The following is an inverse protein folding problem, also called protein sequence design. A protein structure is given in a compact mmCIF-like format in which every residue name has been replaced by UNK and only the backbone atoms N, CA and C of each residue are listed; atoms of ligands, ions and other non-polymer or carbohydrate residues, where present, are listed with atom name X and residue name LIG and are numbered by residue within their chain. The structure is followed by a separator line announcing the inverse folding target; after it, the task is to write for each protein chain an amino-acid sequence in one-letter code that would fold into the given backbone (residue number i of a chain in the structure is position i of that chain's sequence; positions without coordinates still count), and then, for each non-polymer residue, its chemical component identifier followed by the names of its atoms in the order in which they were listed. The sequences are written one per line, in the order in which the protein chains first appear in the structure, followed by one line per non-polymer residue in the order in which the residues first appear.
data_IF_344685642740
#
_entry.id   IF_344685642740
#
_cell.length_a   1.000
_cell.length_b   1.000
_cell.length_c   1.000
_cell.angle_alpha   90.00
_cell.angle_beta   90.00
_cell.angle_gamma   90.00
#
_symmetry.space_group_name_H-M   'P 1'
#
loop_
_entity.id
_entity.type
_entity.pdbx_description
1 polymer ?
#
# COMPACT_ATOMS: atom_id res chain seq x y z
N UNK A 1 14.39 -5.87 -57.53
CA UNK A 1 15.00 -4.65 -58.06
C UNK A 1 16.47 -4.70 -57.72
N UNK A 2 17.60 -4.90 -58.56
CA UNK A 2 18.93 -4.81 -58.59
C UNK A 2 19.86 -5.02 -57.71
N UNK A 3 20.73 -5.95 -57.55
CA UNK A 3 21.56 -7.01 -58.66
C UNK A 3 22.70 -5.40 -59.17
N UNK A 4 23.73 -5.67 -58.98
CA UNK A 4 24.98 -5.72 -59.56
C UNK A 4 26.14 -6.17 -58.71
N UNK A 5 27.14 -7.07 -58.96
CA UNK A 5 27.71 -8.05 -59.24
C UNK A 5 28.60 -7.61 -60.22
N UNK A 6 30.05 -7.47 -60.24
CA UNK A 6 30.89 -7.75 -61.25
C UNK A 6 32.61 -8.19 -60.80
N UNK A 7 33.33 -9.14 -60.86
CA UNK A 7 33.72 -10.05 -61.39
C UNK A 7 35.09 -9.69 -61.68
N UNK A 8 36.16 -10.15 -61.46
CA UNK A 8 36.79 -11.05 -62.13
C UNK A 8 38.76 -10.20 -61.81
N UNK A 9 39.27 -10.79 -62.09
CA UNK A 9 40.39 -11.36 -62.73
C UNK A 9 42.07 -10.65 -62.59
N UNK A 10 42.88 -11.24 -62.96
CA UNK A 10 44.00 -12.76 -62.80
C UNK A 10 45.52 -12.48 -62.76
N UNK A 11 46.09 -13.66 -62.81
CA UNK A 11 47.05 -13.92 -63.66
C UNK A 11 48.68 -13.51 -62.48
N UNK A 12 49.36 -14.92 -61.71
CA UNK A 12 50.05 -15.24 -62.54
C UNK A 12 51.96 -15.12 -62.12
N UNK A 13 51.96 -16.02 -61.59
CA UNK A 13 54.10 -15.96 -61.60
C UNK A 13 54.89 -16.66 -61.02
N UNK A 14 54.71 -17.97 -60.63
CA UNK A 14 56.01 -19.17 -60.49
C UNK A 14 56.84 -18.80 -59.72
N UNK A 15 57.93 -18.81 -58.88
CA UNK A 15 58.60 -20.26 -58.91
C UNK A 15 59.43 -20.49 -57.52
N UNK A 16 59.82 -21.70 -57.75
CA UNK A 16 60.54 -22.06 -56.67
C UNK A 16 60.80 -22.26 -54.81
N UNK A 17 60.44 -23.31 -54.64
CA UNK A 17 61.03 -23.78 -52.94
C UNK A 17 62.49 -23.96 -53.14
N UNK A 18 63.19 -24.26 -52.21
CA UNK A 18 62.86 -25.21 -50.95
C UNK A 18 63.50 -24.80 -49.75
N UNK A 19 62.60 -25.19 -48.54
CA UNK A 19 63.61 -25.91 -47.42
C UNK A 19 62.65 -26.13 -46.29
N UNK A 20 62.64 -27.51 -46.27
CA UNK A 20 62.34 -28.21 -45.09
C UNK A 20 63.16 -28.13 -43.58
N UNK A 21 62.54 -27.42 -42.71
CA UNK A 21 63.32 -27.28 -41.64
C UNK A 21 62.51 -26.17 -41.00
N UNK A 22 61.51 -25.79 -41.35
CA UNK A 22 60.72 -24.53 -40.32
C UNK A 22 59.75 -24.94 -40.09
N UNK A 23 59.11 -25.86 -40.15
CA UNK A 23 57.66 -26.06 -39.78
C UNK A 23 57.66 -26.89 -38.26
N UNK A 24 57.85 -26.99 -37.65
CA UNK A 24 57.80 -27.71 -36.68
C UNK A 24 58.24 -27.00 -35.09
N UNK A 25 58.61 -25.78 -35.42
CA UNK A 25 58.76 -24.33 -34.26
C UNK A 25 57.60 -23.50 -34.24
N UNK A 26 57.19 -23.52 -36.13
CA UNK A 26 55.27 -23.03 -35.80
C UNK A 26 54.55 -23.48 -35.16
N UNK A 27 54.24 -24.86 -35.68
CA UNK A 27 53.24 -25.08 -35.11
C UNK A 27 52.57 -25.15 -33.56
N UNK A 28 53.90 -25.60 -32.21
CA UNK A 28 54.12 -25.19 -31.16
C UNK A 28 53.53 -23.93 -30.31
N UNK A 29 53.88 -23.50 -31.16
CA UNK A 29 53.74 -21.49 -30.78
C UNK A 29 52.17 -21.08 -30.92
N UNK A 30 51.54 -22.15 -32.15
CA UNK A 30 50.25 -21.33 -32.31
C UNK A 30 49.00 -21.99 -31.43
N UNK A 31 49.51 -23.83 -31.23
CA UNK A 31 48.56 -24.58 -30.59
C UNK A 31 48.43 -23.81 -28.81
N UNK A 32 50.00 -23.38 -28.51
CA UNK A 32 49.95 -22.64 -27.50
C UNK A 32 49.32 -21.41 -26.88
N UNK A 33 49.27 -20.74 -27.87
CA UNK A 33 48.75 -19.28 -27.97
C UNK A 33 46.62 -19.19 -28.68
N UNK A 34 46.28 -19.91 -29.61
CA UNK A 34 44.92 -20.89 -29.07
C UNK A 34 44.17 -21.29 -28.64
N UNK A 35 45.42 -22.21 -27.17
CA UNK A 35 44.78 -23.03 -26.16
C UNK A 35 44.75 -21.86 -24.58
N UNK A 36 45.78 -20.38 -24.68
CA UNK A 36 45.76 -19.58 -24.40
C UNK A 36 44.57 -18.73 -24.37
N UNK A 37 43.87 -18.17 -25.71
CA UNK A 37 42.89 -17.86 -26.21
C UNK A 37 41.81 -18.32 -25.80
N UNK A 38 41.37 -19.56 -25.94
CA UNK A 38 40.45 -20.35 -25.70
C UNK A 38 40.18 -20.29 -24.20
N UNK A 39 41.12 -20.22 -23.30
CA UNK A 39 40.98 -20.15 -21.17
C UNK A 39 40.76 -19.02 -21.11
N UNK A 40 41.21 -17.92 -21.66
CA UNK A 40 41.14 -16.65 -21.49
C UNK A 40 39.25 -16.07 -21.84
N UNK A 41 38.65 -16.68 -23.20
CA UNK A 41 37.75 -16.49 -23.75
C UNK A 41 36.68 -17.12 -22.55
N UNK A 42 36.66 -18.64 -22.14
CA UNK A 42 36.27 -19.14 -21.55
C UNK A 42 35.98 -18.45 -19.76
N UNK A 43 37.26 -18.06 -19.60
CA UNK A 43 36.99 -17.14 -18.00
C UNK A 43 36.45 -15.98 -18.28
N UNK A 44 36.38 -15.14 -19.66
CA UNK A 44 35.23 -14.01 -19.23
C UNK A 44 34.11 -14.52 -20.31
N UNK A 45 33.57 -15.83 -20.48
CA UNK A 45 32.53 -16.07 -20.36
C UNK A 45 31.26 -16.59 -19.05
N UNK A 46 32.45 -17.18 -18.38
CA UNK A 46 32.26 -17.38 -16.83
C UNK A 46 31.60 -16.29 -15.82
N UNK A 47 32.29 -15.39 -16.38
CA UNK A 47 32.50 -14.30 -15.54
C UNK A 47 31.08 -13.45 -15.87
N UNK A 48 30.91 -13.25 -17.30
CA UNK A 48 29.32 -12.49 -17.56
C UNK A 48 28.29 -13.60 -17.60
N UNK A 49 28.50 -14.95 -17.12
CA UNK A 49 27.50 -15.67 -17.05
C UNK A 49 26.72 -15.42 -15.57
N UNK A 50 27.82 -15.52 -14.49
CA UNK A 50 27.40 -14.57 -13.07
C UNK A 50 27.46 -13.68 -13.03
N UNK A 51 27.74 -12.57 -14.23
CA UNK A 51 27.09 -11.12 -13.77
C UNK A 51 25.89 -11.48 -13.84
N UNK A 52 25.27 -11.71 -15.09
CA UNK A 52 23.80 -11.95 -15.43
C UNK A 52 23.12 -12.79 -14.79
N UNK A 53 23.28 -14.05 -13.75
CA UNK A 53 23.02 -14.74 -12.95
C UNK A 53 23.00 -13.66 -11.96
N UNK A 54 23.82 -13.02 -11.12
CA UNK A 54 23.56 -11.79 -10.07
C UNK A 54 22.60 -11.00 -10.60
N UNK A 55 22.76 -10.40 -11.79
CA UNK A 55 21.47 -9.27 -12.31
C UNK A 55 19.85 -10.04 -12.46
N UNK A 56 20.28 -11.47 -12.86
CA UNK A 56 18.54 -12.15 -12.55
C UNK A 56 18.36 -12.54 -11.13
N UNK A 57 19.12 -12.66 -10.16
CA UNK A 57 18.41 -12.78 -8.78
C UNK A 57 17.96 -11.77 -8.29
N UNK A 58 18.90 -10.42 -8.70
CA UNK A 58 18.33 -8.94 -7.96
C UNK A 58 17.24 -8.52 -8.79
N UNK A 59 17.56 -8.79 -10.11
CA UNK A 59 15.60 -8.34 -10.97
C UNK A 59 14.92 -9.32 -10.42
N UNK A 60 14.60 -10.26 -10.14
CA UNK A 60 13.55 -11.30 -9.24
C UNK A 60 13.34 -10.66 -8.09
N UNK A 61 14.14 -10.35 -7.42
CA UNK A 61 14.30 -9.65 -6.07
C UNK A 61 13.48 -8.69 -5.85
N UNK A 62 13.48 -7.83 -7.23
CA UNK A 62 12.92 -7.05 -7.04
C UNK A 62 11.26 -6.99 -7.47
N UNK A 63 11.05 -7.89 -8.28
CA UNK A 63 9.86 -7.71 -8.82
C UNK A 63 8.92 -8.44 -7.89
N UNK A 64 9.39 -9.61 -6.80
CA UNK A 64 8.78 -10.11 -5.48
C UNK A 64 8.50 -8.69 -4.89
N UNK A 65 9.26 -8.00 -4.53
CA UNK A 65 9.45 -6.58 -3.85
C UNK A 65 8.05 -6.07 -4.45
N UNK A 66 8.21 -5.71 -5.42
CA UNK A 66 7.05 -5.09 -6.26
C UNK A 66 6.21 -5.41 -6.18
N UNK A 67 5.65 -6.97 -6.41
CA UNK A 67 4.25 -7.67 -6.18
C UNK A 67 4.30 -7.53 -5.07
N UNK A 68 4.92 -7.46 -3.86
CA UNK A 68 4.66 -7.43 -2.58
C UNK A 68 3.77 -6.04 -1.72
N UNK A 69 4.60 -4.98 -2.99
CA UNK A 69 4.46 -3.68 -2.25
C UNK A 69 2.84 -3.42 -3.13
N UNK A 70 2.45 -3.85 -4.39
CA UNK A 70 1.18 -3.65 -5.22
C UNK A 70 0.23 -4.61 -4.37
N UNK A 71 0.51 -5.89 -4.20
CA UNK A 71 -0.91 -6.34 -3.52
C UNK A 71 -1.44 -5.55 -2.02
N UNK A 72 0.12 -5.36 -0.98
CA UNK A 72 -0.57 -4.87 0.22
C UNK A 72 -1.19 -2.84 -0.04
N UNK A 73 -1.02 -2.50 -1.31
CA UNK A 73 -1.84 -0.93 -1.63
C UNK A 73 -2.96 -1.41 -2.35
N UNK A 74 -2.60 -2.33 -2.78
CA UNK A 74 -4.53 -3.14 -3.38
C UNK A 74 -5.54 -2.98 -2.22
N UNK A 75 -4.81 -3.82 -1.62
CA UNK A 75 -5.43 -4.32 -0.14
C UNK A 75 -6.17 -3.03 0.63
N UNK A 76 -4.97 -2.72 0.85
CA UNK A 76 -5.53 -1.39 1.59
C UNK A 76 -6.30 -0.11 0.35
N UNK A 77 -6.30 -0.03 -0.33
CA UNK A 77 -7.05 0.67 -1.54
C UNK A 77 -8.59 0.05 -1.56
N UNK A 78 -8.90 -1.43 -1.56
CA UNK A 78 -9.93 -2.37 -1.27
C UNK A 78 -10.57 -1.74 0.24
N UNK A 79 -9.87 -1.65 1.05
CA UNK A 79 -10.30 -1.96 2.43
C UNK A 79 -10.66 -0.43 2.88
N UNK A 80 -9.92 1.05 2.98
CA UNK A 80 -10.15 2.39 2.75
C UNK A 80 -10.64 3.13 1.35
N UNK A 81 -10.73 2.32 0.51
CA UNK A 81 -11.34 3.18 -0.77
C UNK A 81 -12.49 3.90 -0.56
N UNK A 82 -13.90 3.67 0.50
CA UNK A 82 -14.67 3.78 0.88
C UNK A 82 -14.55 4.71 1.87
N UNK A 83 -13.30 5.47 2.70
CA UNK A 83 -13.53 6.15 3.54
C UNK A 83 -13.95 7.23 3.51
N UNK A 84 -13.64 8.08 2.06
CA UNK A 84 -14.14 9.57 2.09
C UNK A 84 -15.88 9.40 2.01
N UNK A 85 -16.56 8.45 1.27
CA UNK A 85 -17.52 8.22 1.11
C UNK A 85 -18.30 8.16 2.19
N UNK A 86 -17.79 7.01 3.10
CA UNK A 86 -18.28 7.31 4.75
C UNK A 86 -18.34 8.03 5.82
N UNK A 87 -17.80 8.92 5.79
CA UNK A 87 -17.44 10.41 6.20
C UNK A 87 -18.81 11.22 6.15
N UNK A 88 -18.67 11.20 4.73
CA UNK A 88 -20.27 11.68 4.49
C UNK A 88 -21.58 11.13 5.17
N UNK A 89 -21.55 10.25 4.87
CA UNK A 89 -23.00 9.19 5.46
C UNK A 89 -22.79 9.06 6.47
N UNK A 90 -21.79 9.56 7.80
CA UNK A 90 -21.68 10.19 9.00
C UNK A 90 -22.77 11.52 9.29
N UNK A 91 -22.75 12.09 8.68
CA UNK A 91 -22.93 13.73 8.11
C UNK A 91 -24.90 13.19 8.38
N UNK A 92 -25.05 12.58 7.67
CA UNK A 92 -26.87 11.82 7.28
C UNK A 92 -27.09 11.39 8.78
N UNK A 93 -25.99 10.39 8.87
CA UNK A 93 -26.39 10.09 10.63
C UNK A 93 -26.76 11.13 11.65
N UNK A 94 -26.00 11.97 11.70
CA UNK A 94 -25.96 12.57 12.86
C UNK A 94 -27.05 13.78 12.64
N UNK A 95 -27.62 13.94 11.06
CA UNK A 95 -28.58 14.77 10.89
C UNK A 95 -29.99 13.94 11.22
N UNK A 96 -30.07 12.36 11.22
CA UNK A 96 -30.97 12.20 12.08
C UNK A 96 -31.46 11.78 13.17
N UNK A 97 -29.74 11.78 13.70
CA UNK A 97 -30.02 11.93 15.28
C UNK A 97 -30.73 13.10 15.74
N UNK A 98 -30.20 14.30 15.06
CA UNK A 98 -30.75 15.50 15.36
C UNK A 98 -31.98 15.91 14.88
N UNK A 99 -32.73 14.90 14.34
CA UNK A 99 -34.18 15.26 13.79
C UNK A 99 -34.94 14.25 15.03
N UNK A 100 -34.09 13.29 15.25
CA UNK A 100 -34.66 12.38 16.25
C UNK A 100 -34.97 12.93 18.08
N UNK A 101 -34.13 13.85 18.11
CA UNK A 101 -33.57 15.03 19.39
C UNK A 101 -34.58 15.62 19.23
N UNK A 102 -34.87 16.42 18.01
CA UNK A 102 -35.64 17.55 17.65
C UNK A 102 -37.34 17.02 17.79
N UNK A 103 -37.72 16.11 17.66
CA UNK A 103 -39.04 15.23 17.77
C UNK A 103 -40.30 15.55 18.72
N UNK A 104 -40.99 16.41 19.04
CA UNK A 104 -41.95 16.61 19.93
C UNK A 104 -42.85 15.47 20.38
N UNK A 105 -43.20 15.55 22.05
CA UNK A 105 -44.46 14.07 22.35
C UNK A 105 -45.51 14.33 21.50
N UNK A 106 -45.72 14.91 20.56
CA UNK A 106 -47.35 15.12 20.08
C UNK A 106 -47.46 13.84 19.33
N UNK A 107 -48.45 13.34 18.97
CA UNK A 107 -48.78 11.71 18.34
C UNK A 107 -48.27 11.84 17.54
N UNK A 108 -48.59 13.10 16.26
CA UNK A 108 -47.67 12.83 14.96
C UNK A 108 -46.57 12.94 15.20
N UNK A 109 -45.62 13.42 15.81
CA UNK A 109 -44.17 13.55 15.97
C UNK A 109 -43.41 12.27 16.60
N UNK A 110 -44.41 11.18 17.11
CA UNK A 110 -44.08 10.27 18.00
C UNK A 110 -44.11 9.11 16.49
N UNK A 111 -45.17 9.18 15.51
CA UNK A 111 -44.79 8.21 14.49
C UNK A 111 -43.86 8.93 13.45
N UNK A 112 -43.22 9.79 13.34
CA UNK A 112 -42.29 10.39 12.55
C UNK A 112 -41.14 9.88 13.31
N UNK A 113 -41.10 10.00 14.81
CA UNK A 113 -39.69 9.67 15.52
C UNK A 113 -39.54 8.03 15.30
N UNK A 114 -40.28 7.42 15.54
CA UNK A 114 -40.24 5.78 14.95
C UNK A 114 -40.11 5.26 14.10
N UNK A 115 -40.29 6.32 12.77
CA UNK A 115 -39.74 5.84 11.42
C UNK A 115 -38.04 6.74 11.33
N UNK A 116 -37.47 7.37 11.82
CA UNK A 116 -36.28 8.08 11.83
C UNK A 116 -35.62 6.91 12.68
N UNK A 117 -36.00 6.71 13.36
CA UNK A 117 -35.23 5.53 14.47
C UNK A 117 -34.74 4.27 13.89
N UNK A 118 -35.93 4.08 13.47
CA UNK A 118 -35.95 2.60 12.15
C UNK A 118 -34.91 2.88 11.11
N UNK A 119 -34.73 4.10 10.47
CA UNK A 119 -34.53 4.49 9.63
C UNK A 119 -32.55 4.73 9.89
N UNK A 120 -32.14 5.35 11.40
CA UNK A 120 -31.25 5.24 11.75
C UNK A 120 -30.40 4.11 12.11
N UNK A 121 -31.37 2.70 12.64
CA UNK A 121 -30.76 1.53 12.73
C UNK A 121 -30.54 0.74 11.86
N UNK A 122 -31.16 0.94 10.42
CA UNK A 122 -30.88 0.59 9.44
C UNK A 122 -29.63 0.97 7.98
N UNK A 123 -29.39 2.08 9.16
CA UNK A 123 -28.23 2.98 8.61
C UNK A 123 -26.56 2.51 9.07
N UNK A 124 -26.48 2.16 10.49
CA UNK A 124 -26.11 1.38 11.86
C UNK A 124 -25.72 0.19 11.05
N UNK A 125 -26.80 -0.41 11.20
CA UNK A 125 -26.64 -1.47 10.06
C UNK A 125 -25.63 -2.03 9.20
N UNK A 126 -26.16 -1.03 7.62
CA UNK A 126 -25.45 -1.09 6.77
C UNK A 126 -24.21 -0.70 7.26
N UNK A 127 -23.56 0.38 7.71
CA UNK A 127 -22.23 0.27 8.08
C UNK A 127 -21.81 -0.28 8.79
N UNK A 128 -21.95 -1.15 9.69
CA UNK A 128 -21.68 -2.20 10.29
C UNK A 128 -20.99 -3.48 9.50
N UNK A 129 -21.95 -4.29 8.37
CA UNK A 129 -21.69 -4.35 7.43
C UNK A 129 -20.72 -4.14 6.38
N UNK A 130 -20.68 -3.03 6.21
CA UNK A 130 -19.17 -2.54 5.23
C UNK A 130 -17.81 -2.67 6.65
N UNK A 131 -18.01 -2.73 7.48
CA UNK A 131 -16.72 -2.53 8.59
C UNK A 131 -16.59 -1.17 9.46
N UNK A 132 -17.87 -0.94 9.13
CA UNK A 132 -17.47 0.77 10.51
C UNK A 132 -18.67 0.17 11.66
N UNK A 133 -18.01 0.83 12.48
CA UNK A 133 -18.34 0.40 13.74
C UNK A 133 -18.33 2.21 14.55
N UNK A 134 -18.90 2.02 15.44
CA UNK A 134 -19.44 3.37 16.57
C UNK A 134 -18.73 3.27 17.68
N UNK A 135 -17.76 3.67 17.75
CA UNK A 135 -16.57 4.16 18.84
C UNK A 135 -17.71 4.09 20.37
N UNK A 136 -17.43 2.85 20.70
CA UNK A 136 -18.54 2.55 22.46
C UNK A 136 -17.53 3.55 23.55
N UNK A 137 -18.14 4.27 24.22
CA UNK A 137 -17.97 5.37 25.08
C UNK A 137 -18.91 4.96 26.53
N UNK A 138 -18.90 3.46 26.35
CA UNK A 138 -19.64 3.08 27.75
C UNK A 138 -18.79 2.75 29.01
N UNK A 139 -17.36 2.56 28.23
CA UNK A 139 -16.57 2.62 29.42
C UNK A 139 -16.14 3.42 30.22
N UNK A 140 -16.49 4.98 29.53
CA UNK A 140 -16.22 6.23 29.99
C UNK A 140 -14.99 6.79 30.05
N UNK A 141 -13.87 5.98 29.88
CA UNK A 141 -13.10 6.31 29.71
C UNK A 141 -11.97 7.30 28.69
N UNK A 142 -11.56 8.24 28.42
CA UNK A 142 -11.26 8.98 27.71
C UNK A 142 -10.12 8.46 27.16
N UNK A 143 -10.21 7.96 25.56
CA UNK A 143 -9.08 7.52 25.15
C UNK A 143 -8.33 9.01 23.44
N UNK A 144 -7.68 9.46 23.84
CA UNK A 144 -6.71 10.58 22.94
C UNK A 144 -7.54 9.85 21.47
N UNK A 145 -6.98 8.75 21.32
CA UNK A 145 -6.82 7.91 19.70
C UNK A 145 -8.50 7.69 19.01
N UNK A 146 -9.56 7.98 20.27
CA UNK A 146 -10.98 7.66 19.57
C UNK A 146 -11.63 8.76 20.03
N UNK A 147 -11.65 9.51 20.69
CA UNK A 147 -12.10 10.55 21.25
C UNK A 147 -11.68 12.19 21.44
N UNK A 148 -12.54 13.11 21.37
CA UNK A 148 -11.88 14.83 21.22
C UNK A 148 -12.98 15.06 22.09
N UNK A 149 -12.34 15.17 23.40
CA UNK A 149 -13.17 16.68 24.49
C UNK A 149 -12.80 17.38 23.66
N UNK A 150 -14.10 17.96 23.43
CA UNK A 150 -14.46 19.68 23.03
C UNK A 150 -14.84 20.62 24.40
N UNK A 151 -15.20 20.11 25.42
CA UNK A 151 -15.79 20.75 26.93
C UNK A 151 -14.77 20.42 28.12
N UNK A 152 -14.65 20.78 28.61
CA UNK A 152 -14.53 20.18 30.13
C UNK A 152 -15.34 20.66 31.51
N UNK A 153 -15.64 19.91 31.78
CA UNK A 153 -17.37 20.09 32.63
C UNK A 153 -16.52 19.79 34.31
N UNK A 154 -16.38 20.72 35.08
CA UNK A 154 -15.51 20.78 36.49
C UNK A 154 -17.00 19.73 37.38
N UNK A 155 -16.70 18.43 37.69
CA UNK A 155 -17.49 18.01 38.96
C UNK A 155 -16.29 16.95 39.57
N UNK A 156 -16.81 17.22 41.14
CA UNK A 156 -15.78 16.37 41.92
C UNK A 156 -16.28 15.28 42.15
N UNK A 157 -17.27 14.62 42.06
CA UNK A 157 -17.65 12.95 42.06
C UNK A 157 -17.14 12.33 40.68
N UNK A 158 -16.89 12.46 39.60
CA UNK A 158 -16.14 11.71 38.87
C UNK A 158 -14.77 11.79 38.39
N UNK A 159 -14.04 11.27 38.50
CA UNK A 159 -12.63 10.91 37.93
C UNK A 159 -12.16 11.71 36.65
N UNK A 160 -11.02 12.52 36.98
CA UNK A 160 -10.81 13.09 35.70
C UNK A 160 -10.54 12.40 34.37
N UNK A 161 -10.89 13.19 33.78
CA UNK A 161 -10.81 12.83 32.41
C UNK A 161 -11.94 11.32 31.96
N UNK A 162 -12.84 11.29 32.59
CA UNK A 162 -14.46 10.72 32.55
C UNK A 162 -15.04 11.50 31.66
N UNK A 163 -15.91 10.56 30.68
CA UNK A 163 -16.68 11.06 29.06
C UNK A 163 -17.79 10.83 30.49
N UNK A 164 -18.25 12.46 30.19
CA UNK A 164 -19.56 13.23 30.49
C UNK A 164 -20.89 12.67 29.67
N UNK A 165 -20.57 12.84 28.64
CA UNK A 165 -21.34 13.51 27.70
C UNK A 165 -21.18 13.18 26.02
N UNK A 166 -21.85 12.48 25.48
CA UNK A 166 -21.38 12.33 24.04
C UNK A 166 -21.98 13.68 22.75
N UNK A 167 -21.31 14.64 22.40
CA UNK A 167 -21.46 15.45 21.58
C UNK A 167 -22.04 15.10 20.35
N UNK A 168 -21.39 14.27 19.58
CA UNK A 168 -21.25 13.88 18.38
C UNK A 168 -20.70 12.19 18.40
N UNK A 169 -21.21 10.94 17.63
CA UNK A 169 -20.61 9.47 17.98
C UNK A 169 -19.12 9.88 17.05
N UNK A 170 -18.54 8.80 17.63
CA UNK A 170 -17.00 8.93 16.98
C UNK A 170 -17.05 7.20 15.69
N UNK A 171 -16.74 7.10 15.18
CA UNK A 171 -17.07 5.89 13.96
C UNK A 171 -15.63 5.21 13.82
N UNK A 172 -15.63 3.48 13.62
CA UNK A 172 -13.81 3.84 13.17
C UNK A 172 -14.78 2.74 11.78
N UNK A 173 -13.50 2.23 11.25
CA UNK A 173 -13.19 1.51 9.75
C UNK A 173 -12.15 0.32 10.23
N UNK A 174 -12.74 -0.84 10.24
CA UNK A 174 -11.90 -1.73 11.01
C UNK A 174 -11.09 -1.75 12.04
N UNK A 175 -9.86 -1.08 12.21
CA UNK A 175 -9.02 -0.90 13.29
C UNK A 175 -8.86 0.51 13.18
N UNK A 176 -9.32 1.78 12.24
CA UNK A 176 -8.64 3.22 11.78
C UNK A 176 -9.91 3.49 12.32
N UNK A 177 -9.88 4.88 12.83
CA UNK A 177 -10.61 5.93 13.39
C UNK A 177 -10.95 6.94 12.43
N UNK A 178 -12.06 6.74 11.81
CA UNK A 178 -12.55 7.75 10.93
C UNK A 178 -13.26 9.06 11.41
N UNK A 179 -13.59 9.12 12.09
CA UNK A 179 -14.35 10.44 12.83
C UNK A 179 -13.93 9.75 14.46
N UNK A 180 -13.52 10.91 15.50
CA UNK A 180 -13.54 10.52 16.77
C UNK A 180 -15.16 10.88 17.44
N UNK A 181 -14.73 10.36 18.46
CA UNK A 181 -16.44 10.74 18.71
C UNK A 181 -16.01 12.55 19.60
N UNK A 182 -16.97 13.02 19.59
CA UNK A 182 -16.88 14.36 20.00
C UNK A 182 -18.04 14.43 21.75
N UNK A 183 -16.62 14.38 22.46
CA UNK A 183 -17.08 14.42 23.99
C UNK A 183 -16.84 15.30 24.58
N UNK A 184 -17.64 15.40 26.29
CA UNK A 184 -17.21 16.26 27.35
C UNK A 184 -16.79 15.67 28.48
N UNK A 185 -15.84 16.14 28.85
CA UNK A 185 -15.13 15.48 30.15
C UNK A 185 -15.02 15.88 31.45
N UNK A 186 -15.12 14.99 32.17
CA UNK A 186 -14.83 15.56 33.99
C UNK A 186 -13.45 15.96 33.92
N UNK A 187 -13.36 17.40 34.56
CA UNK A 187 -12.37 18.06 35.14
C UNK A 187 -12.63 18.09 36.86
N UNK A 188 -11.63 18.24 37.65
CA UNK A 188 -11.75 18.42 39.55
C UNK A 188 -12.03 20.02 39.40
N UNK A 189 -12.54 20.56 40.02
CA UNK A 189 -12.21 21.82 40.75
C UNK A 189 -11.10 22.01 40.92
N UNK A 190 -10.50 23.20 40.80
CA UNK A 190 -8.97 23.91 41.08
C UNK A 190 -9.62 24.52 42.28
N UNK A 191 -9.20 23.59 43.67
CA UNK A 191 -9.45 24.53 44.76
C UNK A 191 -8.18 25.96 44.76
N UNK A 192 -9.10 27.24 44.77
CA UNK A 192 -8.18 28.21 44.96
C UNK A 192 -7.50 28.56 46.13
#
# INVERSE_FOLDING_TARGET
MKEDNLDLNDKNGLDKGPSEDNEIESQSEVDETESEIEEIVDISFEDQVKELEDQLLRAKAEVQNVRRIATQEVTKARLFGVESLAKEFLSVADSLERAIDSCSEEENSIIIKEGLELTLRNLESALKTSGIEQIDVNTKDFDPEKHEAISLLEDDNLEPNTIIDVVQKGYTILDRTLRPAKVVVSKKSQEN
#
